data_IF_621516986924
#
_entry.id   IF_621516986924
#
_cell.length_a   1.000
_cell.length_b   1.000
_cell.length_c   1.000
_cell.angle_alpha   90.00
_cell.angle_beta   90.00
_cell.angle_gamma   90.00
#
_symmetry.space_group_name_H-M   'P 1'
#
loop_
_entity.id
_entity.type
_entity.pdbx_description
1 polymer ?
#
# COMPACT_ATOMS: atom_id res chain seq x y z
N UNK A 1 -13.73 9.33 7.36
CA UNK A 1 -13.87 7.97 6.99
C UNK A 1 -12.79 7.64 8.09
N UNK A 2 -12.58 6.37 8.78
CA UNK A 2 -11.69 5.98 9.69
C UNK A 2 -11.36 4.47 8.68
N UNK A 3 -10.52 3.79 8.12
CA UNK A 3 -10.40 2.89 7.08
C UNK A 3 -8.95 2.74 7.40
N UNK A 4 -8.70 1.12 7.56
CA UNK A 4 -7.54 0.31 7.33
C UNK A 4 -7.39 -0.66 6.43
N UNK A 5 -6.09 -0.30 5.75
CA UNK A 5 -6.24 -0.82 4.43
C UNK A 5 -4.92 -1.90 4.90
N UNK A 6 -5.04 -2.98 4.26
CA UNK A 6 -3.51 -4.03 4.34
C UNK A 6 -3.01 -4.37 3.32
N UNK A 7 -1.92 -3.86 3.06
CA UNK A 7 -1.23 -4.00 1.72
C UNK A 7 -0.61 -5.04 1.77
N UNK A 8 -0.39 -6.43 0.92
CA UNK A 8 0.92 -6.91 0.77
C UNK A 8 1.99 -6.89 0.06
N UNK A 9 3.14 -7.19 0.11
CA UNK A 9 3.85 -7.60 -0.98
C UNK A 9 4.96 -8.93 -0.71
N UNK A 10 4.91 -9.77 -1.61
CA UNK A 10 5.81 -10.76 -1.72
C UNK A 10 6.96 -10.61 -2.43
N UNK A 11 8.20 -10.93 -2.34
CA UNK A 11 9.56 -10.59 -2.97
C UNK A 11 9.65 -11.84 -3.50
N UNK A 12 10.62 -11.71 -4.29
CA UNK A 12 11.33 -13.03 -5.46
C UNK A 12 11.89 -13.81 -4.56
N UNK A 13 12.98 -13.51 -4.07
CA UNK A 13 13.91 -13.74 -3.26
C UNK A 13 13.76 -13.30 -1.57
N UNK A 14 14.56 -14.02 -1.04
CA UNK A 14 14.92 -13.94 0.79
C UNK A 14 15.70 -12.48 0.41
N UNK A 15 15.16 -11.65 1.95
CA UNK A 15 15.45 -10.45 1.93
C UNK A 15 15.90 -10.53 3.26
N UNK A 16 16.58 -8.96 3.49
CA UNK A 16 17.05 -9.11 4.83
C UNK A 16 16.02 -7.88 5.70
N UNK A 17 16.11 -8.67 6.51
CA UNK A 17 15.20 -7.36 7.59
C UNK A 17 15.33 -6.49 7.55
N UNK A 18 16.29 -5.51 7.00
CA UNK A 18 16.29 -3.97 7.20
C UNK A 18 15.83 -3.77 6.31
N UNK A 19 15.74 -4.59 5.10
CA UNK A 19 14.84 -3.92 3.74
C UNK A 19 13.40 -4.27 3.60
N UNK A 20 12.92 -5.29 4.33
CA UNK A 20 12.11 -5.54 4.99
C UNK A 20 11.21 -4.41 5.63
N UNK A 21 11.68 -3.45 6.67
CA UNK A 21 11.58 -2.20 7.53
C UNK A 21 11.38 -1.21 6.37
N UNK A 22 12.45 -1.32 5.27
CA UNK A 22 11.97 -0.01 4.65
C UNK A 22 11.18 -0.35 3.39
N UNK A 23 10.84 -1.59 2.81
CA UNK A 23 9.45 -1.75 2.24
C UNK A 23 8.32 -1.66 3.12
N UNK A 24 8.40 -1.74 4.42
CA UNK A 24 7.21 -1.45 4.80
C UNK A 24 6.88 0.24 5.18
N UNK A 25 7.92 0.73 5.36
CA UNK A 25 7.90 2.43 5.59
C UNK A 25 7.59 3.11 4.48
N UNK A 26 8.15 2.40 3.04
CA UNK A 26 7.55 3.01 1.74
C UNK A 26 6.17 2.51 1.33
N UNK A 27 5.49 1.62 2.10
CA UNK A 27 4.24 1.46 2.45
C UNK A 27 2.92 2.19 2.86
N UNK A 28 3.31 2.56 4.15
CA UNK A 28 3.24 3.00 4.69
C UNK A 28 2.88 4.62 4.32
N UNK A 29 3.82 5.08 3.96
CA UNK A 29 4.21 6.71 3.22
C UNK A 29 3.14 6.55 2.30
N UNK A 30 3.09 5.67 1.65
CA UNK A 30 2.19 5.73 -0.30
C UNK A 30 0.88 5.78 0.39
N UNK A 31 0.41 4.88 1.51
CA UNK A 31 -0.75 5.13 2.03
C UNK A 31 -0.99 6.18 2.41
N UNK A 32 -0.56 6.34 3.68
CA UNK A 32 -0.99 7.87 4.41
C UNK A 32 -1.00 9.40 3.21
N UNK A 33 -0.24 9.01 2.34
CA UNK A 33 -0.12 10.47 1.38
C UNK A 33 -1.19 10.40 0.61
N UNK A 34 -1.85 9.10 -0.13
CA UNK A 34 -2.93 8.72 -0.60
C UNK A 34 -4.31 9.10 0.01
N UNK A 35 -4.41 8.81 1.35
CA UNK A 35 -5.24 8.88 2.33
C UNK A 35 -5.49 10.17 2.66
N UNK A 36 -4.38 11.30 2.61
CA UNK A 36 -4.32 12.80 2.97
C UNK A 36 -5.01 13.46 1.88
N UNK A 37 -4.31 13.40 0.59
CA UNK A 37 -4.65 13.49 -1.09
C UNK A 37 -6.31 13.44 -1.26
N UNK A 38 -6.42 12.19 -1.18
CA UNK A 38 -8.08 11.75 -2.03
C UNK A 38 -9.19 11.33 -1.34
N UNK A 39 -10.11 11.57 -1.70
CA UNK A 39 -11.58 11.62 -1.04
C UNK A 39 -11.59 9.65 -1.06
N UNK A 40 -12.53 9.58 -0.26
CA UNK A 40 -13.12 8.15 0.39
C UNK A 40 -13.09 7.60 -0.74
N UNK A 41 -14.28 7.80 -1.89
CA UNK A 41 -14.91 7.11 -2.85
C UNK A 41 -13.44 7.24 -4.26
N UNK A 42 -12.15 8.36 -4.35
CA UNK A 42 -11.43 7.85 -5.20
C UNK A 42 -10.78 7.22 -4.63
N UNK A 43 -10.42 7.54 -3.14
CA UNK A 43 -9.42 6.30 -2.74
C UNK A 43 -10.03 4.73 -3.21
N UNK A 44 -11.44 4.28 -2.39
CA UNK A 44 -11.92 3.18 -3.30
C UNK A 44 -11.92 2.43 -4.73
N UNK A 45 -11.70 3.62 -5.34
CA UNK A 45 -11.14 3.33 -6.93
C UNK A 45 -9.93 2.81 -7.27
N UNK A 46 -8.90 3.68 -6.70
CA UNK A 46 -7.34 3.60 -6.96
C UNK A 46 -7.48 2.32 -6.01
N UNK A 47 -7.90 1.79 -5.53
CA UNK A 47 -7.46 0.30 -4.13
C UNK A 47 -8.17 -0.84 -5.54
N UNK A 48 -9.17 -0.80 -5.81
CA UNK A 48 -9.83 -1.80 -6.63
C UNK A 48 -9.19 -1.65 -8.04
N UNK A 49 -8.58 -0.63 -8.79
CA UNK A 49 -7.80 -0.50 -9.51
C UNK A 49 -6.29 -1.00 -9.59
N UNK A 50 -6.33 -1.52 -8.95
CA UNK A 50 -4.72 -1.38 -8.27
C UNK A 50 -3.67 -0.10 -8.18
N UNK A 51 -4.17 1.13 -8.94
CA UNK A 51 -2.77 1.82 -8.75
C UNK A 51 -2.37 2.21 -7.98
N UNK A 52 -2.85 1.71 -6.92
CA UNK A 52 -2.29 2.09 -5.13
C UNK A 52 -0.93 0.60 -5.27
N UNK A 53 -1.00 -0.22 -5.49
CA UNK A 53 -0.08 -1.43 -5.58
C UNK A 53 0.85 -0.88 -6.54
N UNK A 54 0.23 -0.41 -7.93
CA UNK A 54 1.22 -0.27 -8.66
C UNK A 54 2.46 0.87 -8.21
N UNK A 55 1.80 1.95 -7.74
CA UNK A 55 2.96 3.02 -7.01
C UNK A 55 3.73 2.28 -5.68
N UNK A 56 3.41 1.96 -4.91
CA UNK A 56 3.69 0.68 -4.01
C UNK A 56 4.96 -0.11 -4.24
N UNK A 57 4.61 -0.31 -5.91
CA UNK A 57 5.30 -1.96 -6.43
C UNK A 57 6.89 -0.74 -7.58
N UNK A 58 6.64 0.53 -8.02
CA UNK A 58 7.33 1.50 -8.22
C UNK A 58 8.58 1.81 -7.70
N UNK A 59 7.88 2.10 -6.25
CA UNK A 59 9.10 3.07 -5.29
C UNK A 59 9.53 1.59 -4.34
N UNK A 60 8.89 0.30 -4.27
CA UNK A 60 9.71 -0.33 -3.58
C UNK A 60 10.69 -1.60 -4.42
N UNK A 61 10.22 -1.44 -6.22
CA UNK A 61 11.28 -2.15 -6.84
C UNK A 61 12.81 -1.54 -7.04
N UNK A 62 13.02 -0.39 -6.43
CA UNK A 62 14.23 0.21 -6.74
C UNK A 62 15.19 -0.35 -5.18
N UNK A 63 14.70 -0.95 -4.02
CA UNK A 63 15.50 -2.13 -2.96
C UNK A 63 15.33 -3.13 -3.19
N UNK A 64 14.46 -4.21 -4.16
CA UNK A 64 14.54 -5.43 -4.34
C UNK A 64 13.14 -5.78 -5.30
N UNK A 65 13.15 -7.07 -5.99
CA UNK A 65 12.61 -7.25 -6.94
C UNK A 65 11.86 -8.39 -6.27
N UNK A 66 10.29 -7.18 -6.58
CA UNK A 66 8.94 -7.79 -5.80
C UNK A 66 8.13 -9.12 -7.09
N UNK A 67 7.49 -9.80 -6.85
CA UNK A 67 6.73 -10.91 -7.53
C UNK A 67 5.43 -10.11 -7.61
N UNK A 68 4.52 -9.82 -6.28
CA UNK A 68 3.40 -9.20 -6.40
C UNK A 68 3.22 -8.23 -5.40
N UNK A 69 2.54 -7.24 -5.49
CA UNK A 69 1.97 -6.05 -4.44
C UNK A 69 0.25 -5.94 -4.84
N UNK A 70 -0.15 -5.92 -3.76
CA UNK A 70 -1.62 -5.75 -3.70
C UNK A 70 -2.47 -5.45 -2.52
N UNK A 71 -3.64 -5.23 -2.60
CA UNK A 71 -4.21 -4.48 -1.15
C UNK A 71 -5.23 -5.88 -1.05
N UNK A 72 -4.75 -6.52 -0.02
CA UNK A 72 -5.39 -7.75 0.33
C UNK A 72 -6.61 -7.66 1.13
N UNK A 73 -7.09 -6.54 1.67
CA UNK A 73 -8.49 -5.93 2.66
C UNK A 73 -8.29 -4.63 2.99
N UNK A 74 -9.76 -4.58 2.93
CA UNK A 74 -10.29 -2.96 3.37
C UNK A 74 -11.18 -3.05 4.54
N UNK A 75 -10.57 -2.39 5.56
CA UNK A 75 -12.00 -2.14 6.38
C UNK A 75 -12.36 -0.84 6.90
N UNK A 76 -13.73 -0.44 6.75
CA UNK A 76 -14.21 0.55 7.22
C UNK A 76 -14.17 0.61 8.76
N UNK A 77 -13.29 1.30 9.61
CA UNK A 77 -13.27 1.67 11.09
C UNK A 77 -14.58 2.10 11.64
N UNK A 78 -14.79 3.68 10.96
CA UNK A 78 -15.42 4.49 11.15
C UNK A 78 -16.50 5.57 10.05
N UNK A 79 -17.70 5.95 9.81
CA UNK A 79 -17.94 6.46 9.34
C UNK A 79 -17.78 8.39 9.90
N UNK A 80 -17.61 9.02 8.75
CA UNK A 80 -17.91 10.26 9.09
C UNK A 80 -19.30 10.92 9.87
N UNK A 81 -19.16 11.58 11.35
CA UNK A 81 -20.43 11.69 11.80
C UNK A 81 -20.82 13.44 10.87
#
# INVERSE_FOLDING_TARGET
>A
YRVKIVVTAMTQSRIKTSQEYVIRKIMQEIVEDKAANLTYDQLAHEMVLGKLASDVYNRAKNVTALRHVGVRKSELLALPQ
#
